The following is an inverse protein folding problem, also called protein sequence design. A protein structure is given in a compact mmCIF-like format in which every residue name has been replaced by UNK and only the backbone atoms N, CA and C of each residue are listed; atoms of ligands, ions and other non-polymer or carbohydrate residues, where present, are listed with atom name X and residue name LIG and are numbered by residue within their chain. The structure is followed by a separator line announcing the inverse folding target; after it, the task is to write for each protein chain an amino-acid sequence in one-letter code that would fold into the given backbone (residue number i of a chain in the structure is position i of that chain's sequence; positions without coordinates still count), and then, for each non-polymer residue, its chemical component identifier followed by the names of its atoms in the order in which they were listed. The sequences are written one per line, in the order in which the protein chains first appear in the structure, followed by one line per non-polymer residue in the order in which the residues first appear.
data_IF_729729160488
#
_entry.id   IF_729729160488
#
_cell.length_a   1.000
_cell.length_b   1.000
_cell.length_c   1.000
_cell.angle_alpha   90.00
_cell.angle_beta   90.00
_cell.angle_gamma   90.00
#
_symmetry.space_group_name_H-M   'P 1'
#
loop_
_entity.id
_entity.type
_entity.pdbx_description
1 polymer ?
#
# COMPACT_ATOMS: atom_id res chain seq x y z
N UNK A 1 16.26 4.12 -3.33
CA UNK A 1 16.06 2.67 -4.28
C UNK A 1 15.40 1.77 -4.17
N UNK A 2 15.50 1.12 -2.77
CA UNK A 2 14.48 0.47 -2.34
C UNK A 2 13.17 0.50 -1.88
N UNK A 3 12.74 1.79 -1.13
CA UNK A 3 11.70 2.85 -0.95
C UNK A 3 10.91 2.85 -1.75
N UNK A 4 11.44 3.40 -3.42
CA UNK A 4 10.45 3.60 -4.97
C UNK A 4 9.90 2.56 -4.87
N UNK A 5 11.06 1.25 -5.35
CA UNK A 5 10.30 0.02 -5.78
C UNK A 5 9.33 -0.21 -4.89
N UNK A 6 9.31 -0.21 -3.68
CA UNK A 6 8.47 -0.78 -2.61
C UNK A 6 6.95 0.04 -3.40
N UNK A 7 7.24 1.25 -2.92
CA UNK A 7 5.80 2.14 -2.95
C UNK A 7 5.26 2.22 -4.76
N UNK A 8 6.08 2.16 -5.88
CA UNK A 8 5.61 1.22 -7.07
C UNK A 8 4.86 -0.21 -7.16
N UNK A 9 5.58 -1.00 -6.44
CA UNK A 9 4.97 -1.75 -6.09
C UNK A 9 3.49 -1.90 -5.29
N UNK A 10 3.42 -1.41 -4.99
CA UNK A 10 1.98 -0.81 -4.13
C UNK A 10 1.40 -0.21 -5.11
N UNK A 11 1.56 0.85 -5.69
CA UNK A 11 0.81 1.23 -6.84
C UNK A 11 0.25 0.45 -8.41
N UNK A 12 0.99 -0.51 -8.47
CA UNK A 12 0.94 -1.58 -9.46
C UNK A 12 -0.30 -2.28 -8.45
N UNK A 13 0.18 -2.57 -7.37
CA UNK A 13 -0.61 -3.95 -6.70
C UNK A 13 -2.37 -3.34 -6.29
N UNK A 14 -2.56 -1.95 -6.20
CA UNK A 14 -3.40 -0.73 -6.50
C UNK A 14 -4.55 -1.01 -7.40
N UNK A 15 -3.87 -0.61 -8.61
CA UNK A 15 -4.37 -0.65 -10.10
C UNK A 15 -4.60 -1.43 -10.29
N UNK A 16 -3.87 -3.03 -9.89
CA UNK A 16 -4.61 -4.43 -10.00
C UNK A 16 -5.63 -4.66 -9.56
N UNK A 17 -5.26 -4.75 -8.20
CA UNK A 17 -7.19 -4.89 -7.26
C UNK A 17 -8.03 -4.31 -7.54
N UNK A 18 -7.86 -2.42 -7.81
CA UNK A 18 -8.94 -2.23 -8.27
C UNK A 18 -9.73 -2.48 -10.00
N UNK A 19 -8.39 -2.89 -10.71
CA UNK A 19 -8.70 -3.03 -12.22
C UNK A 19 -9.57 -4.26 -12.55
N UNK A 20 -9.10 -5.51 -11.72
CA UNK A 20 -9.85 -6.58 -11.44
C UNK A 20 -10.96 -6.83 -10.30
N UNK A 21 -10.52 -6.20 -9.59
CA UNK A 21 -11.52 -6.31 -8.27
C UNK A 21 -13.40 -5.34 -8.84
N UNK A 22 -13.04 -4.46 -9.58
CA UNK A 22 -14.50 -3.95 -10.23
C UNK A 22 -14.53 -4.46 -11.19
N UNK A 23 -13.90 -5.05 -12.26
CA UNK A 23 -14.23 -6.18 -13.25
C UNK A 23 -15.44 -7.32 -12.77
N UNK A 24 -14.58 -7.84 -11.88
CA UNK A 24 -15.22 -9.47 -10.80
C UNK A 24 -16.95 -8.58 -10.33
N UNK A 25 -16.92 -7.63 -10.08
CA UNK A 25 -18.40 -6.72 -9.62
C UNK A 25 -18.35 -6.78 -8.12
N UNK A 26 -16.82 -6.35 -7.20
CA UNK A 26 -16.69 -6.17 -6.08
C UNK A 26 -16.95 -4.70 -5.75
N UNK A 27 -17.34 -4.28 -4.64
CA UNK A 27 -17.72 -2.85 -4.38
C UNK A 27 -16.43 -2.12 -4.04
N UNK A 28 -16.40 -0.73 -4.49
CA UNK A 28 -15.35 0.28 -4.07
C UNK A 28 -15.13 0.10 -2.30
N UNK A 29 -16.16 -0.25 -1.66
CA UNK A 29 -15.52 -0.26 -0.24
C UNK A 29 -14.94 -1.33 0.41
N UNK A 30 -15.24 -2.47 -0.45
CA UNK A 30 -14.45 -3.75 -0.33
C UNK A 30 -13.02 -3.89 -0.47
N UNK A 31 -13.08 -3.77 -1.69
CA UNK A 31 -11.42 -3.16 -2.18
C UNK A 31 -10.84 -1.96 -2.13
N UNK A 32 -11.21 -0.94 -1.17
CA UNK A 32 -10.53 0.07 -0.66
C UNK A 32 -10.40 -0.55 0.83
N UNK A 33 -11.51 -0.91 1.68
CA UNK A 33 -10.52 -1.97 2.95
C UNK A 33 -9.60 -3.16 2.52
N UNK A 34 -9.95 -3.77 1.81
CA UNK A 34 -8.86 -5.18 1.58
C UNK A 34 -7.52 -4.41 1.14
N UNK A 35 -7.73 -3.75 0.19
CA UNK A 35 -5.93 -2.89 -0.34
C UNK A 35 -5.64 -2.58 0.91
N UNK A 36 -6.03 -1.77 1.43
CA UNK A 36 -6.00 -1.06 2.81
C UNK A 36 -5.09 -2.03 3.90
N UNK A 37 -5.96 -3.26 4.23
CA UNK A 37 -5.48 -3.96 5.01
C UNK A 37 -4.17 -4.72 5.16
N UNK A 38 -4.56 -5.46 3.12
CA UNK A 38 -3.07 -5.88 2.81
C UNK A 38 -2.17 -4.71 2.68
N UNK A 39 -1.98 -3.93 2.61
CA UNK A 39 -0.81 -3.21 2.33
C UNK A 39 -0.31 -2.46 3.23
N UNK A 40 -1.29 -2.29 4.82
CA UNK A 40 -0.69 -2.28 5.75
C UNK A 40 0.58 -3.86 6.29
N UNK A 41 -0.40 -4.65 5.97
CA UNK A 41 0.41 -6.10 6.49
C UNK A 41 2.06 -5.94 5.56
N UNK A 42 2.22 -5.83 4.25
CA UNK A 42 2.99 -5.68 3.38
C UNK A 42 3.97 -4.73 3.89
N UNK A 43 3.50 -3.33 4.39
CA UNK A 43 4.60 -2.61 5.09
C UNK A 43 5.01 -2.93 6.02
N UNK A 44 4.59 -3.21 7.49
CA UNK A 44 4.56 -4.30 8.66
C UNK A 44 5.57 -4.93 8.29
N UNK A 45 5.27 -6.19 7.43
CA UNK A 45 6.32 -7.46 7.30
C UNK A 45 7.66 -6.63 6.35
N UNK A 46 7.69 -5.54 5.52
CA UNK A 46 8.91 -4.86 4.89
C UNK A 46 9.23 -4.40 6.34
N UNK A 47 8.96 -3.68 6.80
CA UNK A 47 9.45 -2.96 8.32
C UNK A 47 10.11 -4.26 9.10
N UNK A 48 9.73 -5.06 9.61
CA UNK A 48 10.06 -6.08 10.05
C UNK A 48 11.78 -7.13 9.52
N UNK A 49 11.64 -7.04 8.51
CA UNK A 49 12.78 -7.86 7.21
C UNK A 49 13.59 -7.03 7.42
N UNK A 50 13.33 -5.16 7.46
CA UNK A 50 14.37 -4.33 7.37
C UNK A 50 15.09 -4.22 8.32
N UNK A 51 14.56 -4.58 9.84
CA UNK A 51 14.65 -4.69 10.91
C UNK A 51 15.99 -6.05 11.46
N UNK A 52 15.63 -6.88 11.11
CA UNK A 52 15.85 -8.01 10.75
C UNK A 52 17.14 -8.53 10.22
N UNK A 53 17.41 -8.13 9.26
CA UNK A 53 18.16 -8.40 7.66
C UNK A 53 19.24 -7.14 7.41
N UNK A 54 18.54 -6.07 7.88
CA UNK A 54 19.30 -5.00 7.75
C UNK A 54 20.06 -4.35 8.92
N UNK A 55 20.02 -4.56 9.89
CA UNK A 55 19.60 -4.31 11.40
C UNK A 55 19.45 -2.84 11.93
N UNK A 56 18.50 -2.38 10.59
CA UNK A 56 17.72 -0.98 10.81
C UNK A 56 17.36 -0.69 11.85
N UNK A 57 17.54 0.66 12.60
CA UNK A 57 16.91 1.15 13.96
C UNK A 57 15.10 1.40 13.95
N UNK A 58 14.40 0.93 14.63
CA UNK A 58 13.24 1.08 14.63
C UNK A 58 11.89 2.25 13.79
N UNK A 59 13.12 3.18 14.33
CA UNK A 59 12.76 4.32 14.24
C UNK A 59 12.65 5.22 12.63
N UNK A 60 13.84 4.22 12.20
CA UNK A 60 14.32 4.23 10.40
C UNK A 60 12.86 3.71 9.72
N UNK A 61 12.79 2.57 10.06
CA UNK A 61 11.54 1.90 9.88
C UNK A 61 10.18 2.01 9.77
N UNK A 62 10.03 3.29 10.88
CA UNK A 62 8.68 3.40 10.79
C UNK A 62 8.80 4.82 10.47
N UNK A 63 9.85 5.57 10.00
CA UNK A 63 9.45 6.58 9.42
C UNK A 63 9.13 6.18 7.74
N UNK A 64 10.11 5.29 7.27
CA UNK A 64 9.91 5.16 5.59
C UNK A 64 9.04 4.36 5.51
N UNK A 65 8.11 2.78 6.66
CA UNK A 65 7.44 2.64 6.14
C UNK A 65 5.90 3.28 6.79
N UNK A 66 6.11 4.49 7.13
CA UNK A 66 4.94 5.62 7.19
C UNK A 66 4.74 5.87 5.83
N UNK A 67 5.35 5.97 4.48
CA UNK A 67 5.80 6.77 3.61
C UNK A 67 5.42 6.06 2.78
N UNK A 68 5.68 4.45 2.91
CA UNK A 68 5.51 3.55 2.15
C UNK A 68 4.22 3.28 2.08
N UNK A 69 3.56 3.11 3.34
CA UNK A 69 1.71 2.87 3.62
C UNK A 69 1.19 4.14 2.93
N UNK A 70 1.64 5.27 3.49
CA UNK A 70 0.57 6.40 2.93
C UNK A 70 0.53 6.63 1.57
N UNK A 71 1.25 6.70 0.92
CA UNK A 71 1.70 7.20 -0.92
C UNK A 71 0.77 6.03 -1.60
N UNK A 72 0.41 4.89 -1.23
CA UNK A 72 -0.84 3.97 -2.15
C UNK A 72 -1.50 4.12 -1.53
N UNK A 73 -1.44 4.69 -0.16
CA UNK A 73 -3.30 4.92 0.29
C UNK A 73 -3.58 5.95 0.22
N UNK A 74 -3.08 6.79 -0.19
CA UNK A 74 -3.61 8.48 -0.62
C UNK A 74 -3.71 8.50 -2.49
N UNK A 75 -3.17 7.71 -2.93
CA UNK A 75 -3.50 7.42 -4.13
C UNK A 75 -5.25 6.89 -4.05
N UNK A 76 -5.18 5.42 -3.55
CA UNK A 76 -6.50 5.26 -3.44
C UNK A 76 -7.47 6.34 -2.67
N UNK A 77 -7.13 6.96 -1.71
CA UNK A 77 -8.43 8.17 -1.80
C UNK A 77 -8.65 9.00 -2.80
N UNK A 78 -7.30 9.46 -3.17
CA UNK A 78 -7.50 10.20 -4.42
C UNK A 78 -8.81 9.61 -5.27
N UNK A 79 -8.17 8.24 -5.98
CA UNK A 79 -9.46 7.60 -6.98
C UNK A 79 -10.13 7.52 -6.50
N UNK A 80 -10.76 7.18 -5.21
CA UNK A 80 -12.51 7.09 -4.18
C UNK A 80 -13.02 8.25 -4.37
N UNK A 81 -12.31 9.79 -4.83
CA UNK A 81 -12.63 10.91 -4.10
C UNK A 81 -13.39 11.26 -5.75
N UNK A 82 -12.17 11.11 -6.85
CA UNK A 82 -12.50 11.61 -8.17
C UNK A 82 -13.66 10.48 -8.93
N UNK A 83 -14.08 9.09 -8.31
CA UNK A 83 -14.93 8.28 -8.81
C UNK A 83 -15.85 8.62 -8.16
N UNK A 84 -16.34 9.46 -7.37
CA UNK A 84 -17.41 9.98 -7.08
C UNK A 84 -18.69 10.41 -7.99
N UNK A 85 -18.79 9.44 -8.74
CA UNK A 85 -19.88 10.13 -9.77
C UNK A 85 -21.58 9.38 -9.52
#
# INVERSE_FOLDING_TARGET
MHTTIIITFGLILLALLLFIGERLGFSRSILGFGFTGLWLALTVINGAVGMVTAHQPLRSELMVGSLVFAVPVLALVLYLLFTRA
#
